data_IF_308918920508
#
_entry.id   IF_308918920508
#
_cell.length_a   1.000
_cell.length_b   1.000
_cell.length_c   1.000
_cell.angle_alpha   90.00
_cell.angle_beta   90.00
_cell.angle_gamma   90.00
#
_symmetry.space_group_name_H-M   'P 1'
#
loop_
_entity.id
_entity.type
_entity.pdbx_description
1 polymer ?
#
# COMPACT_ATOMS: atom_id res chain seq x y z
N UNK A 1 14.16 3.28 -26.50
CA UNK A 1 13.83 2.65 -24.84
C UNK A 1 12.19 3.25 -24.71
N UNK A 2 11.56 2.39 -24.63
CA UNK A 2 9.96 2.59 -24.29
C UNK A 2 9.58 3.18 -23.25
N UNK A 3 8.26 4.13 -23.32
CA UNK A 3 7.87 4.97 -21.94
C UNK A 3 7.53 3.85 -21.06
N UNK A 4 6.95 2.66 -21.16
CA UNK A 4 6.74 1.87 -20.45
C UNK A 4 8.23 1.34 -19.35
N UNK A 5 9.36 1.05 -20.10
CA UNK A 5 10.39 0.89 -19.28
C UNK A 5 11.08 1.78 -18.50
N UNK A 6 11.21 2.91 -19.04
CA UNK A 6 11.32 4.49 -17.33
C UNK A 6 10.73 4.84 -16.15
N UNK A 7 9.17 4.04 -16.97
CA UNK A 7 8.17 3.92 -15.79
C UNK A 7 8.71 2.96 -14.78
N UNK A 8 8.57 1.99 -15.52
CA UNK A 8 9.15 0.96 -14.37
C UNK A 8 10.18 0.85 -13.76
N UNK A 9 11.18 1.53 -13.86
CA UNK A 9 12.77 1.96 -13.67
C UNK A 9 12.32 2.91 -12.66
N UNK A 10 11.52 3.86 -12.78
CA UNK A 10 11.21 5.04 -11.57
C UNK A 10 10.41 4.15 -10.71
N UNK A 11 9.05 3.61 -11.13
CA UNK A 11 8.64 2.80 -9.79
C UNK A 11 9.33 1.68 -9.48
N UNK A 12 10.55 1.14 -9.45
CA UNK A 12 11.11 0.13 -8.93
C UNK A 12 11.61 1.01 -7.70
N UNK A 13 12.49 2.37 -8.41
CA UNK A 13 13.08 3.35 -7.45
C UNK A 13 11.98 3.46 -6.43
N UNK A 14 11.25 4.21 -6.61
CA UNK A 14 9.74 4.53 -5.65
C UNK A 14 9.47 3.20 -4.68
N UNK A 15 9.17 1.93 -4.82
CA UNK A 15 9.37 1.14 -4.44
C UNK A 15 10.14 0.72 -3.58
N UNK A 16 11.24 1.05 -3.47
CA UNK A 16 12.42 0.70 -2.44
C UNK A 16 12.03 1.85 -1.32
N UNK A 17 11.55 2.70 -1.24
CA UNK A 17 11.44 3.94 -0.79
C UNK A 17 9.90 4.05 0.04
N UNK A 18 9.29 3.06 -0.47
CA UNK A 18 7.60 3.24 0.24
C UNK A 18 7.19 3.56 1.27
N UNK A 19 7.92 3.17 2.26
CA UNK A 19 7.74 3.68 3.71
C UNK A 19 7.95 5.18 3.94
N UNK A 20 8.23 6.20 2.94
CA UNK A 20 8.41 7.72 2.78
C UNK A 20 7.61 8.45 2.90
N UNK A 21 6.29 8.94 3.62
CA UNK A 21 5.35 9.58 3.64
C UNK A 21 5.55 10.55 2.09
N UNK A 22 4.05 10.31 1.45
CA UNK A 22 4.03 10.71 -0.12
C UNK A 22 4.55 9.30 -1.11
N UNK A 23 5.12 9.03 -0.74
CA UNK A 23 5.60 7.96 -1.86
C UNK A 23 4.28 6.98 -2.65
N UNK A 24 3.49 6.29 -1.36
CA UNK A 24 2.54 5.34 -1.91
C UNK A 24 1.70 6.28 -3.15
N UNK A 25 1.31 7.55 -2.41
CA UNK A 25 0.14 8.24 -2.95
C UNK A 25 1.24 8.52 -4.21
N UNK A 26 2.24 8.66 -4.78
CA UNK A 26 2.83 8.96 -5.92
C UNK A 26 2.48 7.41 -6.57
N UNK A 27 2.42 6.43 -6.24
CA UNK A 27 2.73 4.97 -6.88
C UNK A 27 1.39 4.84 -6.99
N UNK A 28 0.37 5.08 -6.53
CA UNK A 28 -0.98 4.72 -6.93
C UNK A 28 -1.52 5.89 -8.16
N UNK A 29 -0.43 6.82 -8.44
CA UNK A 29 -0.83 7.03 -9.82
C UNK A 29 0.14 6.85 -11.10
N UNK A 30 1.09 6.17 -10.90
CA UNK A 30 1.58 5.52 -12.03
C UNK A 30 0.60 4.97 -12.91
N UNK A 31 1.20 4.81 -14.00
CA UNK A 31 -0.13 4.27 -15.20
C UNK A 31 0.10 2.79 -15.34
N UNK A 32 -1.21 1.65 -15.17
CA UNK A 32 -1.00 0.63 -15.76
C UNK A 32 -2.09 0.34 -17.06
N UNK A 33 -2.24 -0.23 -17.60
CA UNK A 33 -2.45 -0.89 -18.66
C UNK A 33 -3.55 -2.28 -18.10
N UNK A 34 -4.81 -1.80 -17.53
CA UNK A 34 -5.67 -3.03 -17.24
C UNK A 34 -6.26 -3.40 -17.68
N UNK A 35 -6.52 -5.03 -17.94
CA UNK A 35 -6.93 -5.61 -18.51
C UNK A 35 -8.31 -6.40 -18.48
N UNK A 36 -9.41 -5.73 -19.08
CA UNK A 36 -10.84 -6.44 -18.85
C UNK A 36 -11.81 -7.08 -20.34
N UNK A 37 -12.22 -8.33 -19.69
CA UNK A 37 -12.38 -9.22 -20.62
C UNK A 37 -12.67 -10.24 -19.66
N UNK A 38 -13.47 -11.26 -20.34
CA UNK A 38 -13.47 -12.56 -20.05
C UNK A 38 -11.73 -13.63 -20.32
N UNK A 39 -11.84 -14.66 -19.17
CA UNK A 39 -10.34 -15.40 -19.14
C UNK A 39 -9.46 -15.69 -20.70
N UNK A 40 -10.70 -16.03 -22.11
CA UNK A 40 -10.11 -16.56 -22.91
C UNK A 40 -9.77 -15.31 -23.83
N UNK A 41 -10.20 -14.31 -23.80
CA UNK A 41 -10.02 -13.08 -24.62
C UNK A 41 -8.52 -12.21 -24.24
N UNK A 42 -8.53 -12.18 -22.52
CA UNK A 42 -6.98 -11.51 -21.97
C UNK A 42 -6.13 -12.56 -22.00
N UNK A 43 -6.43 -14.18 -22.07
CA UNK A 43 -5.10 -14.59 -22.86
C UNK A 43 -4.67 -14.47 -24.16
N UNK A 44 -5.43 -14.17 -25.19
CA UNK A 44 -5.27 -13.88 -26.32
C UNK A 44 -4.55 -12.86 -26.58
N UNK A 45 -4.92 -11.77 -25.76
CA UNK A 45 -4.06 -10.49 -25.62
C UNK A 45 -2.38 -10.39 -25.54
N UNK A 46 -2.84 -10.71 -24.28
CA UNK A 46 -1.49 -11.18 -23.62
C UNK A 46 -0.75 -12.46 -24.21
N UNK A 47 -1.06 -13.54 -25.04
CA UNK A 47 -0.36 -13.82 -26.24
C UNK A 47 0.31 -13.17 -26.92
N UNK A 48 -0.76 -12.62 -27.65
CA UNK A 48 -0.11 -11.55 -28.24
C UNK A 48 0.75 -10.46 -28.50
N UNK A 49 0.79 -9.69 -27.27
CA UNK A 49 1.72 -9.20 -26.14
C UNK A 49 3.37 -9.44 -25.82
N UNK A 50 3.49 -11.33 -25.77
CA UNK A 50 4.42 -11.54 -25.52
C UNK A 50 5.56 -12.04 -26.86
N UNK A 51 4.60 -11.51 -28.20
CA UNK A 51 5.05 -11.90 -29.47
C UNK A 51 5.69 -13.22 -29.55
N UNK A 52 6.16 -13.82 -30.94
CA UNK A 52 6.32 -14.89 -31.94
C UNK A 52 6.73 -15.91 -30.86
N UNK A 53 6.90 -15.92 -29.33
CA UNK A 53 7.35 -16.97 -29.15
C UNK A 53 6.64 -18.22 -28.77
N UNK A 54 7.23 -19.31 -29.28
CA UNK A 54 6.08 -20.55 -29.96
C UNK A 54 5.29 -21.24 -28.44
N UNK A 55 6.25 -20.68 -27.13
CA UNK A 55 5.35 -21.04 -25.70
C UNK A 55 4.46 -19.77 -25.67
N UNK A 56 4.40 -18.61 -26.20
CA UNK A 56 3.70 -17.30 -25.65
C UNK A 56 2.25 -17.83 -25.29
N UNK A 57 1.38 -18.83 -25.72
CA UNK A 57 0.14 -19.50 -25.92
C UNK A 57 0.02 -19.80 -24.72
N UNK A 58 0.97 -20.99 -24.21
CA UNK A 58 0.95 -21.80 -22.76
C UNK A 58 1.13 -20.75 -21.52
N UNK A 59 2.34 -19.59 -22.07
CA UNK A 59 2.80 -18.76 -21.02
C UNK A 59 1.26 -17.70 -20.56
N UNK A 60 1.04 -17.16 -21.29
CA UNK A 60 -0.87 -16.29 -21.20
C UNK A 60 -1.69 -17.50 -20.68
N UNK A 61 -1.72 -18.85 -20.90
CA UNK A 61 -2.44 -19.46 -20.21
C UNK A 61 -2.32 -19.58 -18.83
N UNK A 62 -1.03 -19.80 -18.30
CA UNK A 62 -0.50 -19.54 -17.67
C UNK A 62 -0.45 -18.41 -16.31
N UNK A 63 -0.53 -17.31 -17.02
CA UNK A 63 -0.44 -15.98 -16.01
C UNK A 63 -1.67 -15.45 -16.04
N UNK A 64 -2.47 -15.68 -17.11
CA UNK A 64 -4.00 -15.77 -16.89
C UNK A 64 -5.07 -16.58 -16.67
N UNK A 65 -4.61 -17.85 -15.40
CA UNK A 65 -5.69 -18.63 -15.11
C UNK A 65 -6.92 -18.15 -14.82
N UNK A 66 -7.77 -19.18 -14.42
CA UNK A 66 -8.73 -19.26 -13.34
C UNK A 66 -8.78 -19.24 -12.19
N UNK A 67 -8.79 -18.56 -11.35
CA UNK A 67 -8.65 -19.03 -9.72
C UNK A 67 -7.37 -18.13 -9.30
N UNK A 68 -6.99 -17.34 -10.25
CA UNK A 68 -6.02 -16.60 -9.60
C UNK A 68 -6.30 -15.85 -8.13
N UNK A 69 -5.22 -15.32 -7.09
CA UNK A 69 -5.65 -14.71 -6.23
C UNK A 69 -4.85 -14.03 -5.50
N UNK A 70 -4.29 -13.17 -6.71
CA UNK A 70 -3.77 -11.98 -6.22
C UNK A 70 -3.99 -11.24 -7.79
N UNK A 71 -4.04 -9.83 -8.12
CA UNK A 71 -3.19 -9.15 -9.62
C UNK A 71 -1.68 -10.01 -9.71
N UNK A 72 -1.68 -10.00 -11.10
CA UNK A 72 -0.42 -10.24 -11.78
C UNK A 72 -0.20 -8.90 -12.69
N UNK A 73 0.35 -8.24 -12.13
CA UNK A 73 1.50 -7.49 -13.46
C UNK A 73 2.41 -8.04 -14.26
N UNK A 74 2.48 -7.69 -15.44
CA UNK A 74 3.36 -8.11 -16.48
C UNK A 74 3.95 -6.72 -16.71
N UNK A 75 5.39 -7.28 -16.57
CA UNK A 75 6.38 -6.42 -17.38
C UNK A 75 6.72 -6.36 -18.63
N UNK A 76 6.40 -6.34 -19.47
CA UNK A 76 6.81 -6.69 -21.10
C UNK A 76 7.92 -5.87 -21.48
N UNK A 77 9.20 -6.57 -21.79
CA UNK A 77 10.28 -5.95 -22.40
C UNK A 77 10.64 -7.05 -24.01
N UNK A 78 10.66 -5.97 -24.84
CA UNK A 78 11.33 -6.19 -26.44
C UNK A 78 13.18 -6.70 -25.41
N UNK A 79 13.51 -8.02 -26.28
CA UNK A 79 14.97 -8.18 -25.62
C UNK A 79 15.44 -7.42 -26.54
N UNK A 80 16.67 -6.74 -26.22
CA UNK A 80 17.78 -6.25 -27.37
C UNK A 80 18.79 -6.86 -28.22
N UNK A 81 18.74 -8.67 -27.34
CA UNK A 81 19.42 -9.51 -27.70
C UNK A 81 19.16 -10.51 -28.37
N UNK A 82 19.64 -11.25 -29.10
CA UNK A 82 19.05 -12.49 -30.06
C UNK A 82 18.89 -13.46 -28.62
N UNK A 83 17.62 -13.30 -28.14
CA UNK A 83 17.25 -14.48 -27.33
C UNK A 83 16.96 -15.86 -28.38
N UNK A 84 17.72 -16.95 -27.66
CA UNK A 84 17.53 -18.13 -28.52
C UNK A 84 16.27 -18.06 -29.61
N UNK A 85 16.43 -19.28 -30.30
CA UNK A 85 15.59 -19.59 -31.65
C UNK A 85 14.19 -19.79 -30.40
N UNK A 86 13.15 -19.17 -30.75
CA UNK A 86 11.63 -18.93 -30.64
C UNK A 86 11.05 -20.30 -29.91
N UNK A 87 11.68 -21.25 -30.76
CA UNK A 87 11.16 -22.63 -30.16
C UNK A 87 12.53 -23.90 -29.60
N UNK A 88 12.32 -24.70 -28.94
CA UNK A 88 13.35 -25.22 -28.20
C UNK A 88 14.00 -25.32 -26.78
N UNK A 89 14.61 -26.06 -26.08
CA UNK A 89 14.83 -26.18 -24.49
C UNK A 89 14.81 -25.24 -24.02
N UNK A 90 15.42 -23.50 -24.35
CA UNK A 90 15.45 -22.71 -23.81
C UNK A 90 13.92 -22.02 -23.73
N UNK A 91 13.06 -22.15 -25.04
CA UNK A 91 11.64 -21.68 -24.78
C UNK A 91 10.95 -22.26 -23.43
N UNK A 92 11.32 -23.71 -23.20
CA UNK A 92 10.73 -24.46 -22.15
C UNK A 92 11.40 -24.05 -21.03
N UNK A 93 12.69 -24.10 -21.13
CA UNK A 93 12.97 -23.40 -19.46
C UNK A 93 12.93 -22.03 -19.08
N UNK A 94 12.11 -21.28 -20.11
CA UNK A 94 12.07 -19.80 -20.27
C UNK A 94 10.08 -20.15 -19.55
N UNK A 95 9.52 -21.21 -19.98
CA UNK A 95 8.03 -21.37 -19.86
C UNK A 95 8.09 -22.15 -17.99
N UNK A 96 8.49 -22.87 -17.99
CA UNK A 96 9.00 -23.09 -16.61
C UNK A 96 8.95 -22.17 -15.66
N UNK A 97 10.07 -21.52 -15.72
CA UNK A 97 9.95 -19.99 -14.88
C UNK A 97 9.19 -19.63 -14.94
N UNK A 98 8.38 -19.10 -16.26
CA UNK A 98 7.08 -18.47 -15.74
C UNK A 98 5.80 -19.05 -15.19
N UNK A 99 6.04 -20.41 -15.08
CA UNK A 99 5.27 -21.53 -14.28
C UNK A 99 5.36 -21.24 -12.86
N UNK A 100 6.18 -21.40 -12.47
CA UNK A 100 7.20 -21.30 -10.81
C UNK A 100 6.80 -19.71 -10.44
N UNK A 101 6.89 -18.78 -11.32
CA UNK A 101 6.82 -17.63 -10.84
C UNK A 101 5.04 -17.36 -11.22
N UNK A 102 4.35 -17.45 -11.69
CA UNK A 102 2.57 -17.91 -11.69
C UNK A 102 2.08 -18.43 -10.79
N UNK A 103 2.48 -19.54 -10.22
CA UNK A 103 2.25 -20.43 -9.40
C UNK A 103 2.10 -19.79 -8.12
N UNK A 104 2.88 -18.99 -7.68
CA UNK A 104 2.88 -18.00 -6.62
C UNK A 104 1.52 -17.41 -6.21
N UNK A 105 0.74 -16.90 -7.34
CA UNK A 105 -0.36 -16.39 -7.69
C UNK A 105 -1.55 -17.33 -7.31
N UNK A 106 -1.47 -18.58 -7.50
CA UNK A 106 -2.27 -19.68 -7.40
C UNK A 106 -3.07 -19.84 -5.84
N UNK A 107 -1.92 -19.22 -5.21
CA UNK A 107 -2.07 -20.03 -3.70
C UNK A 107 -2.94 -19.47 -2.78
N UNK A 108 -3.07 -19.89 -1.82
CA UNK A 108 -4.12 -19.86 -0.82
C UNK A 108 -5.00 -18.77 -0.54
N UNK A 109 -4.53 -17.74 -0.33
CA UNK A 109 -4.61 -16.58 0.26
C UNK A 109 -4.84 -15.67 -0.92
N UNK A 110 -6.25 -14.64 -0.48
CA UNK A 110 -6.32 -13.53 -1.29
C UNK A 110 -5.16 -12.60 -0.75
N UNK A 111 -4.24 -12.11 -1.90
CA UNK A 111 -2.86 -10.78 -1.44
C UNK A 111 -3.98 -9.86 -2.55
N UNK A 112 -3.58 -8.22 -2.02
CA UNK A 112 -3.99 -7.12 -2.57
C UNK A 112 -3.10 -6.59 -3.31
N UNK A 113 -1.97 -6.63 -3.01
CA UNK A 113 -0.41 -6.24 -4.05
C UNK A 113 -0.43 -7.54 -4.90
N UNK A 114 -0.23 -6.95 -6.00
CA UNK A 114 0.50 -7.45 -7.58
C UNK A 114 1.48 -7.98 -7.68
N UNK A 115 1.67 -9.70 -8.16
CA UNK A 115 2.61 -10.20 -8.14
C UNK A 115 3.27 -9.35 -9.70
N UNK A 116 4.42 -8.79 -9.09
CA UNK A 116 4.72 -7.96 -10.44
C UNK A 116 6.15 -8.98 -11.32
N UNK A 117 5.83 -9.48 -12.53
CA UNK A 117 6.67 -10.29 -13.09
C UNK A 117 7.36 -9.70 -14.57
N UNK A 118 8.69 -9.51 -14.58
CA UNK A 118 9.39 -9.13 -15.71
C UNK A 118 9.56 -9.93 -16.63
N UNK A 119 8.90 -10.02 -17.94
CA UNK A 119 9.32 -10.61 -18.95
C UNK A 119 10.20 -10.25 -20.38
N UNK A 120 10.90 -10.67 -20.65
CA UNK A 120 11.58 -10.88 -21.74
C UNK A 120 11.90 -11.53 -22.82
N UNK A 121 11.20 -11.63 -24.21
CA UNK A 121 11.24 -11.80 -25.03
C UNK A 121 11.62 -11.28 -26.10
N UNK A 122 11.81 -12.58 -27.56
CA UNK A 122 11.75 -11.81 -28.95
C UNK A 122 10.27 -11.13 -29.67
N UNK A 123 10.34 -9.90 -29.97
CA UNK A 123 9.46 -9.64 -30.19
C UNK A 123 7.76 -9.48 -29.45
N UNK A 124 8.91 -8.71 -28.31
CA UNK A 124 7.74 -8.86 -27.04
C UNK A 124 7.10 -7.57 -27.14
N UNK A 125 5.82 -7.11 -26.64
CA UNK A 125 5.81 -5.59 -26.17
C UNK A 125 6.53 -5.49 -25.49
N UNK A 126 6.78 -3.88 -25.21
CA UNK A 126 7.65 -2.64 -24.42
C UNK A 126 6.52 -2.06 -23.57
N UNK A 127 5.13 -3.14 -23.06
CA UNK A 127 4.32 -2.36 -22.07
C UNK A 127 3.88 -2.95 -20.93
N UNK A 128 3.48 -2.89 -19.89
CA UNK A 128 3.15 -2.93 -18.96
C UNK A 128 1.96 -2.91 -18.70
N UNK A 129 1.07 -4.80 -18.56
CA UNK A 129 -0.22 -4.72 -18.45
C UNK A 129 -0.28 -5.24 -16.93
N UNK A 130 -1.85 -5.47 -16.66
CA UNK A 130 -2.19 -6.17 -15.06
C UNK A 130 -3.39 -7.14 -15.12
N UNK A 131 -3.23 -8.11 -14.96
CA UNK A 131 -4.27 -8.92 -14.98
C UNK A 131 -5.24 -9.29 -13.53
N UNK A 132 -6.23 -8.94 -13.48
CA UNK A 132 -7.33 -9.43 -12.10
C UNK A 132 -7.93 -10.31 -12.11
N UNK A 133 -7.45 -11.14 -10.61
CA UNK A 133 -8.57 -12.10 -10.43
C UNK A 133 -10.22 -12.23 -11.28
N UNK A 134 -10.60 -13.08 -11.36
CA UNK A 134 -12.04 -13.21 -11.63
C UNK A 134 -12.86 -13.37 -10.84
N UNK A 135 -14.13 -13.19 -10.78
CA UNK A 135 -15.16 -13.64 -10.25
C UNK A 135 -15.91 -15.36 -10.50
N UNK A 136 -15.22 -15.89 -9.51
CA UNK A 136 -15.50 -17.20 -9.68
C UNK A 136 -16.30 -18.23 -8.97
N UNK A 137 -17.24 -18.63 -9.87
CA UNK A 137 -18.78 -19.19 -9.72
C UNK A 137 -19.57 -18.26 -8.74
N UNK A 138 -21.11 -19.11 -8.48
CA UNK A 138 -22.20 -18.24 -8.19
C UNK A 138 -22.14 -18.45 -6.28
N UNK A 139 -20.86 -18.53 -5.53
CA UNK A 139 -20.95 -18.54 -4.53
C UNK A 139 -19.92 -17.21 -4.36
N UNK A 140 -20.81 -16.07 -4.07
CA UNK A 140 -20.75 -14.66 -3.79
C UNK A 140 -18.69 -14.41 -4.25
N UNK A 141 -18.93 -13.42 -5.31
CA UNK A 141 -17.30 -12.77 -5.82
C UNK A 141 -17.01 -12.59 -4.28
N UNK A 142 -15.81 -12.73 -3.64
CA UNK A 142 -15.35 -12.42 -2.56
C UNK A 142 -15.81 -10.89 -2.48
N UNK A 143 -16.16 -10.07 -1.48
CA UNK A 143 -16.12 -8.60 -1.29
C UNK A 143 -14.43 -7.93 -1.27
N UNK A 144 -13.30 -8.79 -1.56
CA UNK A 144 -12.01 -8.60 -1.18
C UNK A 144 -11.55 -8.59 -3.29
N UNK A 145 -12.04 -9.04 -3.61
CA UNK A 145 -11.97 -9.10 -5.08
C UNK A 145 -12.62 -7.95 -5.69
N UNK A 146 -13.83 -7.64 -5.82
CA UNK A 146 -14.16 -6.48 -5.94
C UNK A 146 -13.98 -5.36 -5.46
N UNK A 147 -13.42 -5.15 -4.43
CA UNK A 147 -12.54 -4.03 -3.65
C UNK A 147 -11.19 -3.97 -4.74
N UNK A 148 -10.58 -5.39 -4.94
CA UNK A 148 -9.47 -5.05 -6.02
C UNK A 148 -9.35 -4.25 -7.09
N UNK A 149 -10.40 -4.99 -7.57
CA UNK A 149 -10.84 -4.60 -9.24
C UNK A 149 -11.42 -2.96 -9.11
N UNK A 150 -12.35 -2.89 -8.29
CA UNK A 150 -12.46 -1.08 -8.03
C UNK A 150 -11.56 -0.15 -7.87
N UNK A 151 -10.63 -0.79 -6.93
CA UNK A 151 -9.05 -0.04 -6.46
C UNK A 151 -8.96 0.32 -8.36
N UNK A 152 -8.21 -1.20 -9.19
CA UNK A 152 -7.41 -0.43 -10.03
C UNK A 152 -8.18 -0.13 -11.52
N UNK A 153 -9.46 -0.22 -11.67
CA UNK A 153 -10.64 0.40 -12.75
C UNK A 153 -10.77 1.44 -12.48
N UNK A 154 -11.37 1.99 -10.71
CA UNK A 154 -11.29 3.25 -10.42
C UNK A 154 -10.04 4.13 -10.47
N UNK A 155 -8.65 3.95 -10.44
CA UNK A 155 -7.60 4.50 -10.58
C UNK A 155 -7.83 5.51 -11.74
N UNK A 156 -8.25 6.55 -11.70
CA UNK A 156 -7.71 7.37 -12.79
C UNK A 156 -6.67 7.55 -13.96
N UNK A 157 -5.08 7.19 -13.10
CA UNK A 157 -3.72 6.82 -13.89
C UNK A 157 -3.99 5.68 -14.70
N UNK A 158 -4.98 4.47 -14.53
CA UNK A 158 -4.44 3.45 -15.84
C UNK A 158 -5.23 3.87 -16.67
N UNK A 159 -4.73 3.18 -17.68
CA UNK A 159 -5.59 2.66 -19.13
C UNK A 159 -6.43 1.33 -19.04
N UNK A 160 -7.69 1.88 -19.56
CA UNK A 160 -8.42 0.60 -19.25
C UNK A 160 -8.29 0.19 -20.78
N UNK A 161 -8.57 -1.55 -20.89
CA UNK A 161 -8.19 -2.33 -22.14
C UNK A 161 -9.45 -3.20 -22.13
N UNK A 162 -10.41 -2.70 -22.77
CA UNK A 162 -11.80 -3.80 -22.86
C UNK A 162 -11.56 -4.10 -24.02
N UNK A 163 -11.81 -5.67 -23.64
CA UNK A 163 -11.65 -7.03 -25.03
C UNK A 163 -12.70 -7.51 -25.46
N UNK A 164 -14.06 -6.79 -24.43
CA UNK A 164 -15.39 -8.06 -25.16
C UNK A 164 -16.34 -6.69 -24.70
N UNK A 165 -17.35 -6.66 -25.72
CA UNK A 165 -18.72 -5.94 -25.39
C UNK A 165 -19.41 -6.59 -23.68
N UNK A 166 -20.77 -5.99 -23.54
CA UNK A 166 -21.26 -6.06 -22.81
C UNK A 166 -20.90 -5.81 -21.39
N UNK A 167 -21.28 -6.55 -20.47
CA UNK A 167 -20.58 -6.33 -18.95
C UNK A 167 -19.09 -5.51 -18.72
N UNK A 168 -18.06 -6.03 -19.07
CA UNK A 168 -16.42 -5.81 -19.37
C UNK A 168 -16.65 -3.84 -19.50
N UNK A 169 -17.42 -4.25 -20.81
CA UNK A 169 -17.35 -2.97 -21.66
C UNK A 169 -18.22 -1.18 -20.62
N UNK A 170 -19.54 -2.10 -20.22
CA UNK A 170 -20.35 -1.55 -19.17
C UNK A 170 -19.71 -0.81 -17.82
N UNK A 171 -18.57 -1.52 -17.61
CA UNK A 171 -17.49 -1.64 -16.23
C UNK A 171 -16.99 -0.08 -16.57
N UNK A 172 -16.25 -0.43 -18.22
CA UNK A 172 -15.43 0.15 -18.15
C UNK A 172 -16.34 2.00 -18.26
N UNK A 173 -16.99 2.18 -18.99
CA UNK A 173 -18.34 3.82 -19.04
C UNK A 173 -17.97 3.79 -17.77
N UNK A 174 -18.60 3.34 -17.05
CA UNK A 174 -18.92 3.17 -15.39
C UNK A 174 -17.53 4.17 -14.85
N UNK A 175 -16.57 3.58 -15.22
CA UNK A 175 -15.36 4.69 -14.54
C UNK A 175 -14.77 5.07 -15.55
N UNK A 176 -15.17 5.24 -16.80
CA UNK A 176 -14.41 6.23 -17.33
C UNK A 176 -15.81 6.56 -18.75
N UNK A 177 -16.69 7.78 -18.13
CA UNK A 177 -18.34 7.77 -19.20
C UNK A 177 -17.94 8.57 -20.39
N UNK A 178 -16.89 8.86 -20.73
CA UNK A 178 -16.27 9.66 -21.77
C UNK A 178 -15.11 8.79 -22.27
N UNK A 179 -14.89 7.22 -22.16
CA UNK A 179 -13.76 6.45 -23.17
C UNK A 179 -12.36 7.44 -23.18
N UNK A 180 -11.89 8.38 -22.41
CA UNK A 180 -10.36 9.17 -22.67
C UNK A 180 -9.85 7.83 -22.09
N UNK A 181 -9.61 7.48 -21.32
CA UNK A 181 -8.64 6.47 -20.61
C UNK A 181 -8.98 5.02 -20.87
N UNK A 182 -10.18 4.93 -22.39
CA UNK A 182 -10.70 3.23 -22.31
C UNK A 182 -10.15 2.83 -23.65
N UNK A 183 -9.57 2.15 -23.56
CA UNK A 183 -9.16 1.59 -25.52
C UNK A 183 -10.16 -0.16 -25.84
N UNK A 184 -10.63 -0.07 -27.00
CA UNK A 184 -11.30 -0.73 -27.43
C UNK A 184 -10.70 -1.78 -27.99
N UNK A 185 -10.57 -3.15 -27.88
CA UNK A 185 -9.89 -3.95 -28.61
C UNK A 185 -10.16 -5.44 -28.95
N UNK A 186 -9.88 -6.23 -29.67
CA UNK A 186 -11.21 -7.37 -30.26
C UNK A 186 -12.44 -7.46 -30.14
N UNK A 187 -13.29 -8.49 -30.08
CA UNK A 187 -14.54 -8.09 -30.18
C UNK A 187 -15.41 -6.85 -29.37
N UNK A 188 -14.51 -6.47 -28.48
CA UNK A 188 -15.06 -4.88 -27.97
C UNK A 188 -15.28 -4.17 -29.31
N UNK A 189 -14.03 -3.33 -29.95
CA UNK A 189 -13.97 -2.62 -30.97
C UNK A 189 -14.58 -2.78 -31.88
N UNK A 190 -14.97 -4.61 -32.18
CA UNK A 190 -16.31 -4.53 -33.50
C UNK A 190 -17.46 -4.16 -32.86
N UNK A 191 -17.80 -4.60 -31.69
CA UNK A 191 -19.16 -4.11 -30.99
C UNK A 191 -19.38 -2.61 -31.85
N UNK A 192 -18.44 -1.77 -31.16
CA UNK A 192 -18.53 -0.24 -30.94
C UNK A 192 -18.34 0.44 -32.51
N UNK A 193 -18.08 0.05 -33.38
CA UNK A 193 -18.17 0.55 -35.43
C UNK A 193 -19.64 0.83 -35.30
N UNK A 194 -20.28 1.61 -34.16
CA UNK A 194 -21.78 2.52 -34.67
C UNK A 194 -21.46 4.04 -34.26
N UNK A 195 -20.44 4.00 -34.29
CA UNK A 195 -20.12 5.66 -33.64
C UNK A 195 -18.61 6.04 -33.26
N UNK A 196 -17.78 6.69 -33.87
CA UNK A 196 -16.36 7.87 -33.30
C UNK A 196 -15.41 7.25 -33.86
N UNK A 197 -14.73 8.52 -34.09
CA UNK A 197 -12.99 8.82 -34.71
C UNK A 197 -11.91 8.01 -33.75
N UNK A 198 -12.36 7.13 -32.83
CA UNK A 198 -11.63 7.35 -31.60
C UNK A 198 -10.98 5.72 -31.45
N UNK A 199 -11.54 4.73 -32.80
CA UNK A 199 -12.08 3.52 -32.13
C UNK A 199 -10.70 2.45 -33.56
N UNK A 200 -9.94 1.30 -32.63
CA UNK A 200 -9.21 0.45 -33.51
C UNK A 200 -9.88 0.02 -34.64
N UNK A 201 -9.76 -0.38 -35.68
CA UNK A 201 -10.44 -0.99 -36.83
C UNK A 201 -10.41 -2.68 -36.24
N UNK A 202 -11.96 -3.16 -36.06
CA UNK A 202 -12.31 -3.85 -35.55
C UNK A 202 -11.87 -5.38 -36.14
N UNK A 203 -11.20 -5.57 -37.01
CA UNK A 203 -11.66 -6.72 -37.81
C UNK A 203 -10.34 -7.40 -37.41
N UNK A 204 -9.28 -7.21 -36.14
CA UNK A 204 -7.78 -8.10 -36.59
C UNK A 204 -7.30 -8.11 -35.06
N UNK A 205 -7.92 -7.90 -34.04
CA UNK A 205 -7.22 -6.93 -32.79
C UNK A 205 -6.81 -8.16 -31.89
N UNK A 206 -6.51 -8.40 -31.94
CA UNK A 206 -5.42 -9.40 -30.99
C UNK A 206 -4.51 -10.02 -31.21
N UNK A 207 -4.02 -9.30 -32.58
CA UNK A 207 -2.81 -10.01 -32.61
C UNK A 207 -1.11 -8.74 -32.23
N UNK A 208 -0.30 -8.70 -33.38
CA UNK A 208 0.92 -7.32 -33.29
C UNK A 208 0.65 -6.46 -33.26
N UNK A 209 -0.24 -5.95 -34.56
CA UNK A 209 -0.80 -4.33 -34.82
C UNK A 209 -1.53 -4.30 -33.64
N UNK A 210 -2.56 -4.44 -32.82
CA UNK A 210 -3.09 -4.86 -31.52
C UNK A 210 -2.55 -4.25 -30.41
N UNK A 211 -0.94 -5.02 -30.03
CA UNK A 211 0.09 -4.88 -29.09
C UNK A 211 0.55 -3.50 -29.37
N UNK A 212 1.08 -3.03 -30.72
CA UNK A 212 1.59 -1.53 -31.12
C UNK A 212 0.54 -0.55 -30.70
N UNK A 213 -0.38 -0.91 -31.05
CA UNK A 213 -1.59 0.68 -30.68
C UNK A 213 -1.68 0.43 -29.26
N UNK A 214 -1.84 -0.12 -28.99
CA UNK A 214 -2.00 -0.34 -27.05
C UNK A 214 -0.53 0.17 -26.60
N UNK A 215 0.55 0.07 -27.26
CA UNK A 215 1.98 0.74 -26.48
C UNK A 215 1.66 2.22 -27.16
N UNK A 216 1.24 2.54 -28.13
CA UNK A 216 0.73 4.29 -28.83
C UNK A 216 0.39 4.87 -28.11
N UNK A 217 -0.83 4.20 -27.61
CA UNK A 217 -2.26 4.80 -26.59
C UNK A 217 -1.56 5.27 -25.22
N UNK A 218 -0.66 4.23 -24.50
CA UNK A 218 -0.09 4.18 -23.52
C UNK A 218 1.10 5.21 -23.13
N UNK A 219 1.69 5.33 -24.32
CA UNK A 219 2.78 6.46 -24.49
C UNK A 219 1.87 7.60 -24.37
N UNK A 220 0.83 7.96 -25.29
CA UNK A 220 0.09 8.88 -25.65
C UNK A 220 -0.39 9.36 -23.75
N UNK A 221 -1.39 8.75 -23.29
CA UNK A 221 -1.63 8.41 -21.58
C UNK A 221 -0.32 9.49 -21.01
N UNK A 222 1.04 8.20 -21.28
CA UNK A 222 1.97 8.76 -20.33
C UNK A 222 2.11 9.86 -20.30
N UNK A 223 2.58 10.52 -22.07
CA UNK A 223 2.82 11.68 -22.14
C UNK A 223 1.96 13.21 -21.92
N UNK A 224 0.31 12.85 -21.66
CA UNK A 224 -0.52 14.14 -21.15
C UNK A 224 -0.28 14.00 -20.25
N UNK A 225 0.21 12.89 -18.83
CA UNK A 225 0.42 13.08 -17.61
C UNK A 225 1.83 13.17 -16.60
N UNK A 226 2.59 13.22 -17.73
CA UNK A 226 4.27 13.47 -17.35
C UNK A 226 3.83 14.80 -16.52
N UNK A 227 3.91 15.94 -16.77
CA UNK A 227 3.79 17.15 -16.23
C UNK A 227 3.56 17.12 -14.72
N UNK A 228 1.99 16.33 -14.52
CA UNK A 228 1.61 16.09 -13.03
C UNK A 228 2.66 15.21 -12.54
N UNK A 229 3.25 14.01 -12.54
CA UNK A 229 4.18 13.18 -12.29
C UNK A 229 5.33 14.20 -11.80
N UNK A 230 5.96 14.54 -12.74
CA UNK A 230 7.40 15.78 -12.73
C UNK A 230 7.25 16.76 -11.28
N UNK A 231 5.90 17.69 -11.57
CA UNK A 231 5.61 18.21 -10.52
C UNK A 231 5.65 17.56 -8.91
N UNK A 232 5.22 16.51 -9.26
CA UNK A 232 4.98 15.57 -7.79
C UNK A 232 6.12 14.88 -7.53
N UNK A 233 6.98 14.66 -8.62
CA UNK A 233 8.44 14.22 -7.98
C UNK A 233 9.30 15.24 -7.58
N UNK A 234 8.73 16.67 -8.05
CA UNK A 234 10.08 17.89 -7.50
C UNK A 234 9.28 18.07 -6.14
N UNK A 235 8.35 17.68 -5.54
CA UNK A 235 7.66 18.19 -4.54
C UNK A 235 7.87 17.25 -3.50
N UNK A 236 8.15 16.09 -4.00
CA UNK A 236 9.07 14.94 -3.19
C UNK A 236 10.70 15.42 -2.59
N UNK A 237 10.93 15.49 -3.79
CA UNK A 237 12.55 15.98 -3.72
C UNK A 237 12.80 16.74 -2.88
N UNK A 238 11.43 17.85 -2.81
CA UNK A 238 12.37 19.13 -1.77
C UNK A 238 11.90 18.61 -0.89
N UNK A 239 10.68 17.78 -0.12
CA UNK A 239 10.56 17.94 1.31
C UNK A 239 11.32 16.79 1.67
N UNK A 240 11.68 16.03 0.79
CA UNK A 240 12.62 15.03 1.14
C UNK A 240 14.26 15.70 1.53
N UNK A 241 14.18 16.73 0.79
CA UNK A 241 15.86 17.31 1.09
C UNK A 241 15.94 17.85 1.98
N UNK A 242 14.21 18.43 2.61
CA UNK A 242 13.97 19.31 3.74
C UNK A 242 14.43 18.68 5.13
N UNK A 243 14.31 17.53 5.00
CA UNK A 243 13.78 16.44 6.19
C UNK A 243 15.49 15.74 6.43
N UNK A 244 16.01 15.55 5.88
CA UNK A 244 17.36 14.97 5.28
C UNK A 244 17.93 16.47 6.08
N UNK A 245 18.48 17.82 5.57
CA UNK A 245 18.85 18.68 6.36
C UNK A 245 18.32 18.73 7.55
N UNK A 246 17.31 18.71 8.08
CA UNK A 246 17.14 18.56 9.38
C UNK A 246 17.04 17.61 10.57
N UNK A 247 17.31 16.42 9.74
CA UNK A 247 17.64 15.03 10.35
C UNK A 247 19.42 15.54 10.72
N UNK A 248 19.75 16.12 9.58
CA UNK A 248 21.57 16.71 9.71
C UNK A 248 21.93 17.72 10.55
N UNK A 249 21.01 18.66 10.75
CA UNK A 249 21.27 19.59 12.00
C UNK A 249 20.78 18.95 12.82
N UNK A 250 20.01 18.15 13.65
CA UNK A 250 19.92 17.06 14.16
C UNK A 250 20.96 16.21 14.93
N UNK A 251 21.27 15.69 14.37
CA UNK A 251 22.73 15.33 14.37
C UNK A 251 24.13 15.97 14.59
N UNK A 252 24.02 16.67 14.01
CA UNK A 252 25.21 18.02 14.43
C UNK A 252 24.69 18.61 15.88
N UNK A 253 23.84 18.64 15.91
CA UNK A 253 23.41 19.58 17.31
C UNK A 253 23.39 18.62 18.92
N UNK A 254 23.39 17.24 18.10
CA UNK A 254 23.06 16.14 19.62
C UNK A 254 24.68 15.35 19.95
N UNK A 255 25.04 16.56 21.20
CA UNK A 255 26.25 15.66 21.49
C UNK A 255 26.14 14.11 22.07
N UNK A 256 27.14 13.43 22.34
CA UNK A 256 27.22 12.11 22.77
C UNK A 256 26.22 11.95 23.63
N UNK A 257 26.82 13.26 24.76
CA UNK A 257 26.58 13.20 26.33
C UNK A 257 24.89 13.08 26.74
N UNK A 258 24.72 14.50 25.83
CA UNK A 258 22.72 14.26 24.96
C UNK A 258 21.98 13.34 25.26
N UNK A 259 22.49 12.81 24.43
CA UNK A 259 21.79 11.49 24.18
C UNK A 259 22.09 10.25 24.96
N UNK A 260 23.09 10.41 25.90
CA UNK A 260 23.61 9.20 26.70
C UNK A 260 22.34 9.68 27.89
N UNK A 261 22.37 11.53 27.78
CA UNK A 261 21.24 11.47 29.32
C UNK A 261 20.11 11.05 28.91
N UNK A 262 19.53 11.60 28.04
CA UNK A 262 17.92 10.90 27.76
C UNK A 262 17.68 9.69 27.15
N UNK A 263 18.92 8.76 26.71
CA UNK A 263 18.90 7.42 26.87
C UNK A 263 18.92 6.91 28.73
N UNK A 264 19.75 7.61 29.20
CA UNK A 264 19.96 7.24 30.80
C UNK A 264 17.90 8.34 31.89
N UNK A 265 17.75 9.03 31.23
CA UNK A 265 16.18 9.60 31.80
C UNK A 265 15.27 8.69 30.98
N UNK A 266 15.06 7.83 29.62
CA UNK A 266 14.24 7.29 29.15
C UNK A 266 14.45 5.98 30.12
N UNK A 267 15.55 5.07 30.51
CA UNK A 267 15.71 3.85 31.27
C UNK A 267 15.48 4.26 32.40
N UNK A 268 15.66 5.12 32.92
CA UNK A 268 14.83 5.24 34.39
C UNK A 268 13.55 5.52 34.52
N UNK A 269 13.32 6.39 33.50
CA UNK A 269 11.36 6.25 33.40
C UNK A 269 10.72 4.83 33.32
N UNK A 270 11.39 3.70 32.66
CA UNK A 270 10.86 2.54 31.91
C UNK A 270 11.39 1.91 33.16
N UNK A 271 12.23 1.61 33.90
CA UNK A 271 12.46 0.91 34.99
C UNK A 271 11.47 1.55 36.05
N UNK A 272 11.70 2.64 36.22
CA UNK A 272 10.03 3.20 37.20
C UNK A 272 9.11 2.73 36.84
N UNK A 273 8.18 2.35 35.75
CA UNK A 273 6.91 2.02 35.07
C UNK A 273 7.27 0.49 35.34
N UNK A 274 8.55 -0.22 35.34
CA UNK A 274 8.65 -1.66 35.44
C UNK A 274 8.14 -2.02 36.79
N UNK A 275 8.77 -1.81 37.93
CA UNK A 275 9.49 -2.05 39.51
C UNK A 275 7.91 -1.73 39.80
N UNK A 276 6.73 -0.93 39.18
CA UNK A 276 5.18 -1.13 39.80
C UNK A 276 4.35 -2.20 39.43
N UNK A 277 4.82 -2.84 38.18
CA UNK A 277 4.44 -4.10 37.62
C UNK A 277 4.95 -5.22 38.51
N UNK A 278 6.59 -4.93 38.39
CA UNK A 278 7.03 -6.07 39.12
C UNK A 278 6.50 -5.99 41.12
N UNK A 279 6.80 -5.17 41.88
CA UNK A 279 6.14 -4.86 42.99
C UNK A 279 4.61 -5.06 43.34
N UNK A 280 3.83 -5.50 41.99
CA UNK A 280 2.38 -6.30 42.30
C UNK A 280 2.84 -7.85 42.24
N UNK A 281 2.15 -8.69 43.43
CA UNK A 281 1.99 -9.66 43.69
C UNK A 281 1.61 -10.67 42.10
N UNK A 282 2.04 -11.57 42.00
CA UNK A 282 2.06 -11.94 40.67
C UNK A 282 0.84 -12.70 40.79
N UNK A 283 -0.10 -12.69 40.27
CA UNK A 283 -1.39 -13.52 40.31
C UNK A 283 -2.64 -13.12 41.24
N UNK A 284 -2.49 -12.11 42.09
CA UNK A 284 -2.92 -11.34 42.58
C UNK A 284 -4.16 -10.34 41.45
N UNK A 285 -5.73 -10.36 41.51
CA UNK A 285 -6.49 -9.65 40.47
C UNK A 285 -6.87 -8.86 41.19
N UNK A 286 -7.12 -8.76 42.45
CA UNK A 286 -7.73 -7.35 43.54
C UNK A 286 -7.03 -5.91 42.98
N UNK A 287 -7.89 -5.24 42.83
CA UNK A 287 -7.04 -3.79 42.32
C UNK A 287 -6.87 -3.98 41.14
N UNK A 288 -6.83 -4.97 39.87
CA UNK A 288 -6.52 -4.49 39.05
C UNK A 288 -7.68 -4.00 37.68
N UNK A 289 -6.86 -3.07 37.23
CA UNK A 289 -7.62 -1.70 36.79
C UNK A 289 -6.86 -1.45 35.09
N UNK A 290 -7.72 -1.24 33.78
CA UNK A 290 -7.42 -0.72 32.40
C UNK A 290 -6.58 0.63 32.90
N UNK A 291 -5.85 0.66 32.17
CA UNK A 291 -5.33 2.22 31.97
C UNK A 291 -6.27 3.18 31.68
N UNK A 292 -7.52 3.04 31.52
CA UNK A 292 -8.34 3.97 31.28
C UNK A 292 -9.22 4.24 32.69
N UNK A 293 -9.25 3.16 33.19
CA UNK A 293 -9.78 3.03 34.24
C UNK A 293 -8.80 3.49 35.80
N UNK A 294 -7.63 3.79 35.38
CA UNK A 294 -7.01 4.23 36.67
C UNK A 294 -6.80 5.70 35.95
N UNK A 295 -6.80 6.13 34.93
CA UNK A 295 -6.93 7.56 34.33
C UNK A 295 -8.11 8.06 35.00
N UNK A 296 -8.94 7.93 34.92
CA UNK A 296 -10.26 8.11 35.63
C UNK A 296 -10.03 8.21 37.09
N UNK A 297 -9.61 7.09 37.82
CA UNK A 297 -9.57 7.07 39.22
C UNK A 297 -8.78 8.36 39.73
N UNK A 298 -7.71 8.57 38.50
CA UNK A 298 -6.62 9.83 39.04
C UNK A 298 -7.38 11.19 39.12
N UNK A 299 -7.96 11.20 37.70
CA UNK A 299 -8.21 12.37 38.05
C UNK A 299 -9.67 12.87 39.09
N UNK A 300 -10.10 11.54 39.31
CA UNK A 300 -11.26 11.65 40.39
C UNK A 300 -10.89 12.05 41.93
N UNK A 301 -9.77 11.24 42.40
CA UNK A 301 -9.28 11.58 43.43
C UNK A 301 -8.41 13.32 43.25
N UNK A 302 -7.86 13.65 41.94
CA UNK A 302 -6.96 14.60 42.08
C UNK A 302 -7.97 15.95 42.51
N UNK A 303 -9.25 15.44 41.67
CA UNK A 303 -10.47 16.85 42.22
C UNK A 303 -10.63 16.79 43.16
N UNK A 304 -10.74 15.32 44.14
CA UNK A 304 -10.99 15.66 45.08
C UNK A 304 -9.97 15.87 46.30
N UNK A 305 -8.84 16.21 46.51
CA UNK A 305 -7.75 16.37 46.81
C UNK A 305 -7.08 14.92 47.42
N UNK A 306 -7.61 13.90 47.38
CA UNK A 306 -6.94 12.42 47.79
C UNK A 306 -6.05 11.97 47.01
N UNK A 307 -5.56 12.71 46.46
CA UNK A 307 -3.88 12.15 45.85
C UNK A 307 -2.58 12.29 46.78
N UNK A 308 -2.05 10.88 47.47
CA UNK A 308 -1.43 11.14 48.31
C UNK A 308 -0.14 11.17 47.74
N UNK A 309 0.54 12.31 47.88
CA UNK A 309 1.93 12.63 47.21
C UNK A 309 2.75 11.83 48.62
N UNK A 310 3.11 10.96 48.34
CA UNK A 310 4.34 10.14 49.44
C UNK A 310 5.82 10.87 49.15
N UNK A 311 6.53 10.76 49.95
CA UNK A 311 7.99 11.50 50.36
C UNK A 311 8.62 11.42 48.96
N UNK A 312 9.00 11.65 48.00
CA UNK A 312 9.11 12.24 47.09
C UNK A 312 10.87 12.55 47.53
N UNK A 313 11.54 11.79 46.83
CA UNK A 313 13.04 12.37 47.09
C UNK A 313 13.65 13.64 47.09
N UNK A 314 12.41 14.33 46.41
CA UNK A 314 12.56 16.07 46.36
C UNK A 314 12.20 17.01 46.92
N UNK A 315 12.13 16.77 48.05
CA UNK A 315 11.48 17.88 49.13
C UNK A 315 10.57 18.88 49.38
N UNK A 316 9.96 19.28 48.13
CA UNK A 316 8.77 19.59 48.06
C UNK A 316 7.33 18.74 48.11
N UNK A 317 6.78 18.69 49.22
CA UNK A 317 5.11 18.02 49.14
C UNK A 317 4.79 19.17 48.04
N UNK A 318 4.06 18.61 47.14
CA UNK A 318 3.07 18.92 46.26
C UNK A 318 1.77 19.17 47.25
N UNK A 319 1.07 20.41 47.04
CA UNK A 319 -0.48 20.89 47.94
C UNK A 319 -1.09 19.65 46.85
N UNK A 320 -2.21 18.95 47.48
CA UNK A 320 -3.36 18.59 46.86
C UNK A 320 -3.81 19.83 45.66
N UNK A 321 -3.74 20.95 45.92
CA UNK A 321 -4.55 22.00 45.06
C UNK A 321 -3.50 21.93 43.59
N UNK A 322 -2.02 22.09 43.86
CA UNK A 322 -1.33 22.16 42.87
C UNK A 322 -1.51 20.70 41.76
N UNK A 323 -1.98 19.88 42.39
CA UNK A 323 -2.16 18.33 41.69
C UNK A 323 -3.36 18.40 41.34
N UNK A 324 -4.13 18.75 41.61
CA UNK A 324 -5.66 18.84 41.00
C UNK A 324 -5.57 19.87 39.84
N UNK A 325 -4.83 21.30 40.02
CA UNK A 325 -4.90 22.06 39.05
C UNK A 325 -4.15 21.42 37.68
N UNK A 326 -2.22 21.19 37.71
CA UNK A 326 -1.76 20.23 37.18
C UNK A 326 -2.82 19.12 36.73
N UNK A 327 -3.38 18.03 36.86
CA UNK A 327 -4.21 17.00 36.41
C UNK A 327 -5.62 17.72 35.43
N UNK A 328 -6.17 18.79 35.81
CA UNK A 328 -7.07 19.57 34.86
C UNK A 328 -6.68 19.91 33.65
N UNK A 329 -5.36 20.72 34.11
CA UNK A 329 -4.71 21.45 33.01
C UNK A 329 -4.76 20.29 32.08
N UNK A 330 -3.24 18.91 32.13
CA UNK A 330 -3.09 18.17 31.62
C UNK A 330 -4.08 17.39 30.68
N UNK A 331 -5.77 17.18 31.80
CA UNK A 331 -6.98 16.61 30.80
C UNK A 331 -7.95 17.31 29.75
N UNK A 332 -7.23 18.74 30.26
CA UNK A 332 -8.48 19.52 29.37
C UNK A 332 -7.98 19.62 27.76
N UNK A 333 -6.58 19.25 27.67
CA UNK A 333 -5.82 19.63 26.18
C UNK A 333 -6.45 17.72 25.72
N UNK A 334 -7.07 17.28 26.50
CA UNK A 334 -7.37 16.06 25.58
C UNK A 334 -9.00 15.77 25.98
N UNK A 335 -9.84 16.91 25.94
CA UNK A 335 -11.39 16.90 26.57
C UNK A 335 -11.79 15.56 27.64
N UNK A 336 -10.90 15.35 28.45
CA UNK A 336 -10.73 14.82 29.62
C UNK A 336 -10.23 13.30 30.04
N UNK A 337 -10.30 12.75 31.14
CA UNK A 337 -9.39 11.80 31.17
C UNK A 337 -9.54 10.62 30.49
N UNK A 338 -10.55 10.49 29.71
CA UNK A 338 -10.96 9.47 28.66
C UNK A 338 -10.40 9.88 27.65
N UNK A 339 -10.92 10.93 27.13
CA UNK A 339 -9.74 11.36 25.91
C UNK A 339 -8.56 11.48 25.78
N UNK A 340 -7.95 11.69 26.73
CA UNK A 340 -6.25 10.91 27.20
C UNK A 340 -6.27 9.56 27.02
N UNK A 341 -6.85 9.24 27.83
CA UNK A 341 -6.70 7.61 27.60
C UNK A 341 -6.50 6.64 26.11
N UNK A 342 -7.36 7.56 25.78
CA UNK A 342 -8.18 7.47 23.68
C UNK A 342 -6.63 7.53 23.17
N UNK A 343 -6.07 8.75 23.11
CA UNK A 343 -5.13 9.47 22.69
C UNK A 343 -3.99 8.85 22.76
N UNK A 344 -3.59 7.84 24.37
CA UNK A 344 -2.58 7.15 24.82
C UNK A 344 -2.81 5.57 23.68
N UNK A 345 -4.22 5.11 23.32
CA UNK A 345 -4.20 3.90 22.85
C UNK A 345 -3.91 4.19 21.67
N UNK A 346 -4.96 5.52 21.02
CA UNK A 346 -4.87 5.04 19.68
C UNK A 346 -3.75 5.41 18.54
N UNK A 347 -3.00 6.93 19.03
CA UNK A 347 -2.20 7.49 18.96
C UNK A 347 -0.84 6.98 19.44
N UNK A 348 -0.65 7.17 20.75
CA UNK A 348 0.68 6.83 21.26
C UNK A 348 0.83 4.98 21.23
N UNK A 349 0.19 4.20 21.26
CA UNK A 349 0.04 3.00 20.67
C UNK A 349 0.25 1.81 21.88
N UNK A 350 -0.37 2.31 23.12
CA UNK A 350 0.24 2.19 24.62
C UNK A 350 0.13 0.97 24.31
N UNK A 351 1.15 -0.31 24.30
CA UNK A 351 0.74 -1.93 24.34
C UNK A 351 -0.17 -2.52 25.78
N UNK A 352 -1.28 -2.88 25.23
CA UNK A 352 -1.71 -3.31 26.60
C UNK A 352 -2.08 -2.73 27.35
N UNK A 353 -3.26 -1.61 27.08
CA UNK A 353 -3.89 -0.44 27.53
C UNK A 353 -5.27 -1.50 28.02
N UNK A 354 -5.97 -2.09 27.42
CA UNK A 354 -6.88 -2.81 27.80
C UNK A 354 -6.77 -4.49 28.59
N UNK A 355 -5.81 -3.95 29.32
CA UNK A 355 -5.36 -5.70 30.37
C UNK A 355 -5.32 -5.04 31.32
N UNK A 356 -6.66 -5.69 32.14
CA UNK A 356 -6.53 -4.97 33.79
C UNK A 356 -5.04 -5.73 34.24
N UNK A 357 -4.50 -4.66 34.90
CA UNK A 357 -2.78 -5.23 35.66
C UNK A 357 -3.08 -4.12 37.13
N UNK A 358 -2.12 -4.88 37.95
CA UNK A 358 -2.31 -4.53 39.10
C UNK A 358 -2.05 -3.18 39.27
N UNK A 359 -3.10 -2.37 39.60
CA UNK A 359 -3.04 -0.24 39.64
C UNK A 359 -1.92 -0.16 40.58
N UNK A 360 -1.78 1.41 39.92
CA UNK A 360 -1.14 1.93 40.45
C UNK A 360 0.14 2.45 39.92
N UNK A 361 0.27 1.84 38.74
CA UNK A 361 1.52 2.31 37.17
C UNK A 361 0.83 3.52 36.94
N UNK A 362 0.07 3.69 36.51
CA UNK A 362 -0.24 5.19 35.65
C UNK A 362 -0.25 6.12 37.15
N UNK A 363 -1.15 5.74 37.82
CA UNK A 363 -1.40 6.69 38.92
C UNK A 363 0.16 7.64 39.38
N UNK A 364 0.80 6.57 40.03
CA UNK A 364 2.19 6.80 40.08
C UNK A 364 3.12 7.85 39.11
N UNK A 365 3.06 7.14 37.62
CA UNK A 365 3.75 7.87 36.48
C UNK A 365 2.50 9.26 36.84
N UNK A 366 1.59 9.39 37.00
CA UNK A 366 1.12 10.85 36.80
C UNK A 366 1.10 11.94 37.78
N UNK A 367 1.43 11.38 39.07
CA UNK A 367 2.09 11.86 40.01
C UNK A 367 3.90 12.52 39.80
N UNK A 368 4.19 11.89 39.37
CA UNK A 368 5.61 12.24 38.44
C UNK A 368 5.91 12.88 37.59
N UNK A 369 4.86 13.15 36.90
CA UNK A 369 4.60 13.69 36.14
C UNK A 369 4.28 15.35 36.00
N UNK A 370 3.20 15.54 37.43
CA UNK A 370 2.47 16.79 37.53
C UNK A 370 3.64 17.24 38.46
#
# INVERSE_FOLDING_TARGET
EGVAWVLSEVRTQLEAIADVEGVPELLDRFPECVLLGGIAARRELVAALLGEHAVAASAAALLVAPGMRQPVALELRCGAEEFGPANGPEAEAWLRSVAQAAGQALGHRLKVDALRLRLSAMGCANLDVIDLPERTGAAAASPKIEEMRARHVGSAANLLVCLEPGAPLELCKRFDPHMKRTVLIGAAASAAQGGGDDHLPASTLCGPAAARALEERFATLCKDRLPHWLQHLERLEVRLSRQQKEARETEQRETSEEVLRRARAAGLSFGRALQHVVDGTPGCTAGALTLEDELVEFATAAARGQCETGDTSSGAALSAQEVALAAADLFSGFGGATGYATYLKNEVRIPAAEVPLNGGAAWQRLLAEI
#
